data_IF_641027378349
#
_entry.id   IF_641027378349
#
_cell.length_a   1.000
_cell.length_b   1.000
_cell.length_c   1.000
_cell.angle_alpha   90.00
_cell.angle_beta   90.00
_cell.angle_gamma   90.00
#
_symmetry.space_group_name_H-M   'P 1'
#
loop_
_entity.id
_entity.type
_entity.pdbx_description
1 polymer ?
#
# COMPACT_ATOMS: atom_id res chain seq x y z
N UNK A 1 24.40 8.98 9.43
CA UNK A 1 23.80 8.77 8.57
C UNK A 1 23.39 10.48 7.83
N UNK A 2 22.87 10.24 6.15
CA UNK A 2 22.09 11.70 5.83
C UNK A 2 21.06 10.73 5.39
N UNK A 3 20.28 12.37 5.02
CA UNK A 3 18.74 12.13 5.08
C UNK A 3 19.25 12.10 3.42
N UNK A 4 18.61 11.21 2.47
CA UNK A 4 18.49 11.22 1.12
C UNK A 4 16.64 11.51 0.43
N UNK A 5 16.16 11.79 -0.28
CA UNK A 5 14.72 11.94 -0.96
C UNK A 5 15.12 11.02 -1.80
N UNK A 6 14.20 10.31 -1.93
CA UNK A 6 13.96 8.89 -2.64
C UNK A 6 12.74 9.57 -3.64
N UNK A 7 11.84 9.87 -3.09
CA UNK A 7 10.86 10.27 -4.01
C UNK A 7 10.32 11.24 -3.59
N UNK A 8 10.52 12.94 -4.39
CA UNK A 8 9.62 14.27 -3.93
C UNK A 8 7.84 13.83 -4.01
N UNK A 9 7.60 14.94 -3.27
CA UNK A 9 6.01 15.15 -3.53
C UNK A 9 5.53 14.82 -4.64
N UNK A 10 6.59 16.22 -5.67
CA UNK A 10 5.87 15.96 -6.89
C UNK A 10 6.13 14.69 -7.93
N UNK A 11 7.00 14.19 -7.82
CA UNK A 11 7.04 12.36 -8.12
C UNK A 11 5.92 11.96 -7.57
N UNK A 12 5.55 12.02 -6.92
CA UNK A 12 4.91 10.90 -5.53
C UNK A 12 2.96 11.68 -6.40
N UNK A 13 2.94 12.79 -6.77
CA UNK A 13 1.89 13.02 -7.26
C UNK A 13 1.79 12.66 -8.94
N UNK A 14 2.53 12.58 -9.44
CA UNK A 14 2.63 12.67 -10.80
C UNK A 14 2.57 10.82 -10.49
N UNK A 15 2.61 10.09 -10.00
CA UNK A 15 2.91 8.58 -9.52
C UNK A 15 1.14 8.06 -9.55
N UNK A 16 0.93 9.39 -8.21
CA UNK A 16 -0.52 8.77 -7.87
C UNK A 16 -1.36 9.42 -9.19
N UNK A 17 -1.59 10.26 -10.07
CA UNK A 17 -2.23 10.78 -10.91
C UNK A 17 -1.95 9.70 -12.09
N UNK A 18 -0.88 8.95 -12.45
CA UNK A 18 -0.90 8.28 -13.77
C UNK A 18 -1.44 6.42 -12.94
N UNK A 19 -1.59 6.13 -11.73
CA UNK A 19 -2.22 4.96 -11.24
C UNK A 19 -3.54 5.10 -11.40
N UNK A 20 -3.99 6.32 -10.58
CA UNK A 20 -5.81 6.56 -10.92
C UNK A 20 -5.90 6.72 -12.27
N UNK A 21 -5.19 7.40 -13.40
CA UNK A 21 -6.09 6.94 -14.24
C UNK A 21 -5.78 5.30 -15.52
N UNK A 22 -4.35 4.49 -14.52
CA UNK A 22 -4.83 3.03 -14.88
C UNK A 22 -5.85 2.39 -14.24
N UNK A 23 -5.85 2.62 -13.11
CA UNK A 23 -7.16 2.01 -12.75
C UNK A 23 -8.37 2.65 -12.87
N UNK A 24 -8.68 4.07 -13.11
CA UNK A 24 -10.29 4.28 -14.41
C UNK A 24 -10.11 3.99 -15.31
N UNK A 25 -9.37 3.27 -16.17
CA UNK A 25 -9.39 2.32 -17.57
C UNK A 25 -9.79 0.94 -17.42
N UNK A 26 -9.11 0.46 -15.96
CA UNK A 26 -9.57 -1.23 -15.68
C UNK A 26 -10.51 -1.18 -15.23
N UNK A 27 -11.39 -0.72 -14.72
CA UNK A 27 -12.60 -0.56 -14.01
C UNK A 27 -13.57 0.63 -14.66
N UNK A 28 -14.70 -0.68 -15.71
CA UNK A 28 -15.87 -0.04 -16.24
C UNK A 28 -17.01 0.48 -15.04
N UNK A 29 -17.20 -0.26 -14.04
CA UNK A 29 -18.09 0.14 -13.42
C UNK A 29 -17.91 0.22 -11.88
N UNK A 30 -18.83 1.01 -11.03
CA UNK A 30 -18.46 1.33 -9.70
C UNK A 30 -17.44 -0.06 -8.94
N UNK A 31 -16.73 0.58 -8.04
CA UNK A 31 -16.07 -0.14 -6.85
C UNK A 31 -15.66 -0.04 -6.16
N UNK A 32 -15.18 -0.92 -4.97
CA UNK A 32 -14.82 -0.23 -3.56
C UNK A 32 -13.38 -0.37 -3.09
N UNK A 33 -13.00 0.61 -2.81
CA UNK A 33 -11.41 1.16 -2.48
C UNK A 33 -11.41 0.57 -0.82
N UNK A 34 -10.35 -0.52 -0.85
CA UNK A 34 -10.08 -0.97 0.64
C UNK A 34 -8.69 -0.46 0.87
N UNK A 35 -8.66 0.46 1.63
CA UNK A 35 -7.48 1.00 2.58
C UNK A 35 -6.74 0.29 3.17
N UNK A 36 -5.96 -0.06 3.82
CA UNK A 36 -5.02 -1.12 4.29
C UNK A 36 -4.32 -0.11 5.60
N UNK A 37 -5.17 -0.09 6.83
CA UNK A 37 -4.09 1.22 8.01
C UNK A 37 -3.18 0.27 8.22
N UNK A 38 -2.24 1.27 9.15
CA UNK A 38 -2.25 3.05 9.31
C UNK A 38 -1.55 3.11 7.71
N UNK A 39 -0.67 2.72 7.13
CA UNK A 39 0.30 3.44 5.88
C UNK A 39 -0.37 3.60 4.99
N UNK A 40 -1.18 3.12 4.30
CA UNK A 40 -1.51 3.48 2.96
C UNK A 40 -2.95 4.60 2.88
N UNK A 41 -3.22 5.19 4.07
CA UNK A 41 -3.98 6.03 3.95
C UNK A 41 -4.08 7.74 3.47
N UNK A 42 -2.35 7.76 3.57
CA UNK A 42 -2.35 8.92 2.56
C UNK A 42 -2.52 9.14 1.50
N UNK A 43 -1.52 7.50 0.80
CA UNK A 43 -2.00 7.26 -0.77
C UNK A 43 -2.70 7.49 -1.03
N UNK A 44 -3.76 6.30 -0.28
CA UNK A 44 -5.09 5.84 -0.43
C UNK A 44 -6.01 7.20 -0.69
N UNK A 45 -6.27 8.37 -0.15
CA UNK A 45 -6.53 9.56 -0.03
C UNK A 45 -6.28 10.53 -1.37
N UNK A 46 -5.24 10.67 -1.61
CA UNK A 46 -4.68 10.90 -2.96
C UNK A 46 -4.76 10.36 -4.49
N UNK A 47 -4.89 8.80 -4.42
CA UNK A 47 -5.44 7.87 -5.70
C UNK A 47 -6.63 8.19 -5.46
N UNK A 48 -7.41 7.95 -5.01
CA UNK A 48 -9.54 8.13 -5.20
C UNK A 48 -9.83 9.44 -6.07
N UNK A 49 -8.83 10.48 -5.68
CA UNK A 49 -9.02 11.54 -5.81
C UNK A 49 -8.44 11.91 -7.31
N UNK A 50 -8.26 11.07 -7.97
CA UNK A 50 -7.61 10.99 -9.37
C UNK A 50 -8.25 9.88 -9.94
N UNK A 51 -9.29 9.66 -9.40
CA UNK A 51 -10.05 8.14 -10.29
C UNK A 51 -11.44 8.93 -9.96
N UNK A 52 -12.00 8.80 -11.57
CA UNK A 52 -12.90 9.52 -11.81
C UNK A 52 -14.57 8.67 -11.94
N UNK A 53 -14.56 7.85 -11.42
CA UNK A 53 -15.42 7.04 -11.13
C UNK A 53 -16.32 7.05 -9.64
N UNK A 54 -17.29 6.12 -9.91
CA UNK A 54 -18.11 6.24 -8.06
C UNK A 54 -17.36 5.46 -7.72
N UNK A 55 -16.91 5.57 -6.38
CA UNK A 55 -15.72 4.84 -5.26
C UNK A 55 -16.49 4.46 -3.98
N UNK A 56 -16.82 3.54 -2.87
CA UNK A 56 -17.17 3.18 -2.20
C UNK A 56 -15.85 3.17 -1.12
N UNK A 57 -15.49 3.90 -0.36
CA UNK A 57 -13.64 3.62 0.59
C UNK A 57 -14.49 2.62 1.93
N UNK A 58 -13.89 1.72 2.27
CA UNK A 58 -13.69 0.87 2.88
C UNK A 58 -12.08 0.93 3.89
N UNK A 59 -11.89 0.63 4.92
CA UNK A 59 -10.68 0.29 5.74
C UNK A 59 -10.64 -1.19 6.44
N UNK A 60 -9.44 -1.65 6.27
CA UNK A 60 -9.14 -2.76 6.59
C UNK A 60 -7.94 -2.43 7.61
N UNK A 61 -7.76 -2.99 9.33
CA UNK A 61 -6.49 -2.46 9.60
C UNK A 61 -6.14 -4.16 10.27
N UNK A 62 -4.72 -4.33 10.16
CA UNK A 62 -4.01 -5.96 10.31
C UNK A 62 -3.20 -5.02 11.20
N UNK A 63 -2.75 -6.26 11.69
CA UNK A 63 -1.07 -6.62 12.72
C UNK A 63 -0.42 -7.38 12.64
N UNK A 64 1.19 -7.64 12.29
CA UNK A 64 1.60 -8.80 12.43
C UNK A 64 1.67 -9.37 13.97
N UNK A 65 1.49 -10.62 14.01
CA UNK A 65 1.18 -11.19 15.58
C UNK A 65 3.36 -11.37 15.22
N UNK A 66 3.43 -10.78 16.36
CA UNK A 66 5.54 -10.31 16.89
C UNK A 66 5.92 -9.09 17.17
N UNK A 67 5.65 -8.64 18.45
CA UNK A 67 6.84 -7.61 18.36
C UNK A 67 8.09 -7.94 18.15
N UNK A 68 8.86 -8.86 17.63
CA UNK A 68 10.17 -8.73 16.89
C UNK A 68 9.69 -8.85 15.68
N UNK A 69 11.70 -8.12 14.96
CA UNK A 69 11.56 -7.85 13.34
C UNK A 69 11.16 -9.03 12.62
N UNK A 70 10.94 -10.19 13.06
CA UNK A 70 10.64 -11.28 12.09
C UNK A 70 8.96 -11.38 12.70
N UNK A 71 8.57 -11.03 11.07
CA UNK A 71 6.84 -11.64 11.17
C UNK A 71 6.57 -13.49 11.59
N UNK A 72 5.70 -13.61 12.50
CA UNK A 72 5.52 -15.39 12.54
C UNK A 72 4.69 -15.72 10.82
N UNK A 73 4.47 -14.88 9.85
CA UNK A 73 3.64 -14.44 8.98
C UNK A 73 2.10 -14.85 9.06
N UNK A 74 1.95 -14.89 10.62
CA UNK A 74 0.44 -14.87 10.89
C UNK A 74 -0.05 -13.42 11.07
N UNK A 75 -1.10 -13.19 10.04
CA UNK A 75 -1.62 -11.31 10.25
C UNK A 75 -3.01 -11.56 11.02
N UNK A 76 -2.77 -10.64 12.15
CA UNK A 76 -4.28 -10.35 12.84
C UNK A 76 -5.05 -9.48 12.32
N UNK A 77 -6.40 -9.66 12.14
CA UNK A 77 -7.29 -8.33 10.99
C UNK A 77 -7.59 -8.15 13.02
N UNK A 78 -7.65 -6.54 13.16
CA UNK A 78 -8.28 -5.93 14.02
C UNK A 78 -9.41 -5.04 13.60
N UNK A 79 -10.07 -4.89 12.59
CA UNK A 79 -11.19 -4.44 12.28
C UNK A 79 -11.57 -5.83 11.37
N UNK A 80 -13.13 -5.29 10.93
CA UNK A 80 -13.94 -6.45 9.65
C UNK A 80 -14.19 -5.52 8.90
N UNK A 81 -14.71 -5.67 8.05
CA UNK A 81 -15.60 -4.74 6.51
C UNK A 81 -16.67 -4.39 7.32
N UNK A 82 -17.22 -3.11 7.07
CA UNK A 82 -18.38 -2.59 7.35
C UNK A 82 -19.37 -2.61 5.88
N UNK A 83 -18.66 -2.46 4.45
CA UNK A 83 -18.70 -2.52 3.25
C UNK A 83 -19.42 -4.01 3.03
N UNK A 84 -20.18 -4.66 2.00
CA UNK A 84 -20.64 -5.44 1.31
C UNK A 84 -19.85 -5.51 -0.13
N UNK A 85 -19.15 -6.50 -0.43
CA UNK A 85 -18.22 -6.11 -1.30
C UNK A 85 -18.63 -7.82 -2.29
N UNK A 86 -19.58 -8.37 -1.83
CA UNK A 86 -20.04 -9.97 -2.41
C UNK A 86 -20.70 -9.15 -4.05
N UNK A 87 -19.86 -9.72 -4.86
CA UNK A 87 -20.53 -9.51 -6.45
C UNK A 87 -19.91 -8.06 -6.50
N UNK A 88 -18.96 -7.19 -6.20
CA UNK A 88 -18.71 -6.28 -6.63
C UNK A 88 -17.16 -6.08 -6.61
N UNK A 89 -17.08 -5.34 -7.61
CA UNK A 89 -15.33 -4.67 -7.75
C UNK A 89 -14.77 -4.49 -6.78
N UNK A 90 -13.41 -4.97 -6.56
CA UNK A 90 -12.62 -4.44 -5.21
C UNK A 90 -10.90 -3.98 -5.63
N UNK A 91 -10.53 -3.41 -5.13
CA UNK A 91 -9.19 -2.33 -5.23
C UNK A 91 -8.60 -2.60 -4.07
N UNK A 92 -7.89 -3.60 -3.35
CA UNK A 92 -7.33 -3.06 -1.92
C UNK A 92 -5.71 -1.92 -2.34
N UNK A 93 -5.89 -1.30 -1.52
CA UNK A 93 -4.65 0.01 -1.47
C UNK A 93 -3.56 -0.41 -0.54
N UNK A 94 -2.74 -0.59 -0.52
CA UNK A 94 -1.37 -0.92 0.81
C UNK A 94 -0.47 0.74 0.42
N UNK A 95 0.39 0.63 1.34
CA UNK A 95 1.48 1.50 0.93
C UNK A 95 3.03 1.14 0.62
N UNK A 96 3.25 -0.38 1.50
CA UNK A 96 4.17 -0.89 0.80
C UNK A 96 3.84 -2.54 0.39
N UNK A 97 4.10 -3.19 -0.60
CA UNK A 97 4.30 -4.98 -0.73
C UNK A 97 5.62 -4.98 -0.02
N UNK A 98 5.97 -5.26 0.86
CA UNK A 98 7.09 -6.44 1.54
C UNK A 98 7.26 -7.86 1.34
N UNK A 99 7.33 -8.18 2.49
CA UNK A 99 7.10 -9.99 2.39
C UNK A 99 6.20 -10.13 1.49
N UNK A 100 4.96 -9.27 1.60
CA UNK A 100 3.94 -10.30 0.88
C UNK A 100 2.78 -10.82 1.90
N UNK A 101 3.01 -11.25 2.90
CA UNK A 101 2.51 -11.97 3.69
C UNK A 101 1.09 -11.14 4.33
N UNK A 102 0.77 -10.02 4.33
CA UNK A 102 -0.10 -9.44 4.63
C UNK A 102 -1.13 -8.95 3.88
N UNK A 103 -0.30 -8.89 2.57
CA UNK A 103 -1.42 -8.65 1.04
C UNK A 103 -2.16 -10.10 0.56
N UNK A 104 -1.38 -10.96 0.83
CA UNK A 104 -1.78 -12.51 0.83
C UNK A 104 -2.82 -12.70 1.74
N UNK A 105 -2.84 -12.61 3.47
CA UNK A 105 -3.87 -12.97 3.87
C UNK A 105 -5.07 -12.03 4.06
N UNK A 106 -4.96 -10.81 3.41
CA UNK A 106 -6.00 -9.87 3.05
C UNK A 106 -6.72 -10.34 1.69
N UNK A 107 -6.29 -10.32 0.78
CA UNK A 107 -6.62 -11.35 -0.31
C UNK A 107 -7.24 -12.72 -0.07
N UNK A 108 -6.78 -13.26 0.51
CA UNK A 108 -7.28 -14.48 0.96
C UNK A 108 -8.12 -14.61 1.41
N UNK A 109 -8.90 -13.69 2.82
CA UNK A 109 -9.62 -13.00 3.60
C UNK A 109 -11.01 -12.70 2.31
N UNK A 110 -10.48 -11.95 1.67
CA UNK A 110 -11.91 -10.93 1.03
C UNK A 110 -11.99 -11.62 -0.25
N UNK A 111 -11.53 -12.53 -0.69
CA UNK A 111 -11.67 -13.68 -1.70
C UNK A 111 -13.05 -14.42 -0.85
N UNK A 112 -12.91 -14.36 0.38
CA UNK A 112 -14.05 -15.39 1.04
C UNK A 112 -15.52 -14.68 0.57
N UNK A 113 -15.38 -13.56 0.48
CA UNK A 113 -16.83 -12.29 0.42
C UNK A 113 -17.34 -12.71 -0.71
N UNK A 114 -16.50 -13.43 -1.82
CA UNK A 114 -16.79 -13.26 -3.45
C UNK A 114 -17.07 -12.40 -4.01
N UNK A 115 -16.05 -11.42 -4.27
CA UNK A 115 -16.23 -10.39 -5.02
C UNK A 115 -16.22 -10.85 -6.11
N UNK A 116 -16.66 -10.03 -7.43
CA UNK A 116 -16.71 -10.15 -8.86
C UNK A 116 -15.59 -10.08 -9.20
N UNK A 117 -14.79 -9.07 -8.99
CA UNK A 117 -13.31 -8.66 -9.43
C UNK A 117 -12.17 -8.16 -7.69
N UNK A 118 -11.28 -9.44 -7.84
CA UNK A 118 -10.14 -8.11 -6.57
C UNK A 118 -8.37 -7.66 -7.18
N UNK A 119 -8.33 -6.66 -7.11
CA UNK A 119 -7.39 -5.97 -7.23
C UNK A 119 -6.87 -5.37 -6.67
N UNK A 120 -5.46 -5.14 -6.54
CA UNK A 120 -4.53 -4.25 -5.75
C UNK A 120 -3.36 -3.21 -6.32
N UNK A 121 -3.51 -2.16 -5.79
CA UNK A 121 -2.38 -1.65 -5.79
C UNK A 121 -1.48 -1.26 -4.64
N UNK A 122 -0.11 -0.97 -4.73
CA UNK A 122 0.46 -0.44 -4.28
C UNK A 122 1.38 0.91 -4.13
N UNK A 123 1.58 1.33 -3.32
CA UNK A 123 2.70 2.37 -3.46
C UNK A 123 4.31 2.21 -4.11
N UNK A 124 4.68 1.10 -3.21
CA UNK A 124 6.10 0.80 -3.07
C UNK A 124 5.93 -0.91 -3.40
N UNK A 125 6.90 -1.61 -3.94
CA UNK A 125 7.24 -2.79 -4.09
C UNK A 125 8.02 -2.83 -3.75
N UNK A 126 8.76 -4.23 -3.11
CA UNK A 126 10.37 -4.67 -2.79
C UNK A 126 10.21 -6.27 -3.37
N UNK A 127 10.50 -6.43 -4.58
CA UNK A 127 10.48 -7.60 -5.22
C UNK A 127 11.49 -8.46 -4.24
N UNK A 128 12.76 -8.05 -3.79
CA UNK A 128 13.66 -8.68 -3.30
C UNK A 128 13.46 -9.39 -1.88
N UNK A 129 12.37 -9.08 -1.43
CA UNK A 129 12.02 -9.30 -0.19
C UNK A 129 10.84 -10.35 -0.01
N UNK A 130 10.11 -10.56 -0.99
CA UNK A 130 9.24 -11.54 -1.28
C UNK A 130 9.27 -12.65 -0.54
N UNK A 131 8.15 -13.05 0.10
CA UNK A 131 8.06 -14.69 0.77
C UNK A 131 6.93 -15.41 0.39
N UNK A 132 5.90 -14.68 0.02
CA UNK A 132 4.35 -14.98 -0.25
C UNK A 132 4.09 -15.41 -1.98
N UNK A 133 3.75 -16.11 -2.12
CA UNK A 133 2.86 -16.03 -3.51
C UNK A 133 2.05 -14.81 -4.01
N UNK A 134 2.44 -13.46 -4.08
CA UNK A 134 1.59 -12.48 -3.83
C UNK A 134 2.18 -11.62 -5.05
N UNK A 135 1.60 -10.59 -5.93
CA UNK A 135 2.32 -9.59 -6.81
C UNK A 135 0.57 -8.36 -6.83
N UNK A 136 1.26 -7.36 -7.10
CA UNK A 136 0.49 -6.27 -7.01
C UNK A 136 -0.24 -6.00 -8.48
N UNK A 137 -1.03 -5.41 -8.67
CA UNK A 137 -1.89 -5.23 -9.82
C UNK A 137 -1.59 -4.04 -10.53
N UNK A 138 -1.22 -2.93 -9.50
CA UNK A 138 -0.84 -1.55 -9.76
C UNK A 138 0.51 -1.85 -8.94
N UNK A 139 1.43 -0.95 -9.16
CA UNK A 139 2.77 -0.54 -8.64
C UNK A 139 3.50 0.80 -8.59
N UNK A 140 3.36 1.51 -7.55
CA UNK A 140 3.71 2.65 -7.98
C UNK A 140 5.22 3.20 -8.44
N UNK A 141 6.12 2.55 -7.29
CA UNK A 141 7.57 2.49 -7.50
C UNK A 141 8.53 0.98 -6.94
N UNK A 142 8.78 0.83 -8.29
CA UNK A 142 9.72 -0.54 -7.75
C UNK A 142 11.45 0.03 -6.63
N UNK A 143 11.57 -0.58 -5.36
CA UNK A 143 12.98 -0.48 -4.59
C UNK A 143 13.18 -1.29 -4.15
N UNK A 144 14.71 -0.84 -4.22
CA UNK A 144 15.77 -2.00 -3.37
C UNK A 144 15.14 -2.27 -1.54
N UNK A 145 15.66 -3.00 -1.48
CA UNK A 145 15.23 -3.65 0.16
C UNK A 145 16.51 -2.00 0.94
N UNK A 146 15.60 -0.90 0.95
CA UNK A 146 16.00 0.48 1.73
C UNK A 146 14.88 0.80 3.34
N UNK A 147 16.23 1.03 4.18
CA UNK A 147 14.92 1.93 5.31
C UNK A 147 14.10 3.23 4.73
N UNK A 148 12.64 3.15 4.66
CA UNK A 148 11.90 3.91 4.30
C UNK A 148 11.00 4.57 4.73
N UNK A 149 10.61 5.88 4.64
CA UNK A 149 10.00 6.93 5.45
C UNK A 149 9.20 8.15 5.18
N UNK A 150 8.53 8.35 5.66
CA UNK A 150 7.08 9.45 4.99
C UNK A 150 5.87 8.70 4.05
N UNK A 151 5.19 9.93 3.81
CA UNK A 151 3.98 9.52 3.03
C UNK A 151 3.35 8.33 3.25
N UNK A 152 2.89 8.32 4.68
CA UNK A 152 2.29 7.07 4.87
C UNK A 152 3.12 6.22 5.89
N UNK A 153 4.28 6.36 5.57
CA UNK A 153 5.32 5.32 5.79
C UNK A 153 6.00 6.00 7.15
N UNK A 154 6.56 4.65 8.06
CA UNK A 154 6.53 5.45 9.69
C UNK A 154 7.78 4.58 10.18
N UNK A 155 8.56 5.45 11.21
CA UNK A 155 9.35 4.38 12.16
C UNK A 155 9.11 5.34 13.42
N UNK A 156 9.11 3.87 14.27
CA UNK A 156 8.17 4.05 15.49
C UNK A 156 6.16 4.78 15.20
N UNK A 157 6.04 6.01 15.87
CA UNK A 157 4.63 6.16 15.37
C UNK A 157 4.79 7.77 14.65
N UNK A 158 5.93 7.92 14.39
CA UNK A 158 5.99 9.45 13.56
C UNK A 158 6.71 8.95 12.11
N UNK A 159 6.63 10.40 11.22
CA UNK A 159 7.26 10.67 9.90
C UNK A 159 6.12 10.20 9.03
N UNK A 160 4.99 9.64 9.35
CA UNK A 160 4.37 9.27 7.98
C UNK A 160 3.32 10.70 7.39
N UNK A 161 3.57 11.83 8.24
CA UNK A 161 3.27 12.88 7.47
C UNK A 161 3.83 13.75 6.81
N UNK A 162 5.54 13.75 6.57
CA UNK A 162 5.97 14.05 5.91
C UNK A 162 6.03 13.91 4.19
N UNK A 163 5.70 14.94 3.63
CA UNK A 163 4.97 14.67 1.98
C UNK A 163 6.04 14.19 0.91
N UNK A 164 6.96 13.47 0.96
CA UNK A 164 8.03 12.78 0.29
C UNK A 164 8.70 11.49 0.90
N UNK A 165 8.99 10.89 0.15
CA UNK A 165 9.96 9.37 0.50
C UNK A 165 11.03 9.62 0.63
N UNK A 166 12.21 9.37 1.43
CA UNK A 166 13.12 9.23 2.34
C UNK A 166 13.72 8.17 2.81
N UNK A 167 15.11 8.29 2.76
CA UNK A 167 16.05 7.49 3.30
C UNK A 167 17.03 7.75 4.00
N UNK A 168 17.59 6.92 4.85
CA UNK A 168 19.22 7.09 5.33
C UNK A 168 20.55 6.80 5.11
N UNK A 169 21.43 7.09 4.35
CA UNK A 169 22.30 6.52 4.02
C UNK A 169 23.40 6.72 4.60
N UNK A 170 24.42 6.28 5.10
CA UNK A 170 25.97 6.50 5.58
C UNK A 170 26.89 7.56 4.96
N UNK A 171 27.14 8.68 6.00
CA UNK A 171 27.72 9.64 4.75
C UNK A 171 28.99 8.92 5.03
N UNK A 172 29.23 9.02 3.46
CA UNK A 172 30.66 8.65 2.64
C UNK A 172 32.00 9.49 4.06
N UNK A 173 32.19 8.68 4.74
CA UNK A 173 33.52 8.96 4.78
C UNK A 173 34.63 9.22 3.89
N UNK A 174 34.81 10.01 2.89
CA UNK A 174 35.73 10.35 1.73
C UNK A 174 35.88 11.84 1.78
N UNK A 175 36.74 12.59 2.09
CA UNK A 175 38.13 13.27 2.11
C UNK A 175 38.72 13.37 3.58
#
# INVERSE_FOLDING_TARGET
MEKEILFSREEIQEKVVSLGKMIEKDFEDDFVVISLLRGSFIFAADLVREIDRLVEIDFLTTSSYGHSESSSGEVRFLTDLRTNIEGRNVLIVDDILDTGNTLYAVKEKLMTYKPKSLKTCVLLDKPSRREADVSADYVGFEIEDLFIVGYGLNYGDHYRNVPYIYTYKEKNEKL
#
